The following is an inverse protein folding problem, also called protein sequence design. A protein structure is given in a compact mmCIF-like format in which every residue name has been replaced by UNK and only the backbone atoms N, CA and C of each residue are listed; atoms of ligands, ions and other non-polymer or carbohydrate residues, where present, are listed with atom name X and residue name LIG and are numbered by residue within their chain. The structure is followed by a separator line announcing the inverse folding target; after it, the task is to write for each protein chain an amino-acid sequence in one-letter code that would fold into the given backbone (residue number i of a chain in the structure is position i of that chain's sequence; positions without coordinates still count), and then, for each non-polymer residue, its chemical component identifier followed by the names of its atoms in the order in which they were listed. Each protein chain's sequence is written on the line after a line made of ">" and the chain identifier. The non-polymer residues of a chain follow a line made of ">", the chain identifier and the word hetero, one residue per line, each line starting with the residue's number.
data_IF_639412991123
#
_entry.id   IF_639412991123
#
_cell.length_a   1.000
_cell.length_b   1.000
_cell.length_c   1.000
_cell.angle_alpha   90.00
_cell.angle_beta   90.00
_cell.angle_gamma   90.00
#
_symmetry.space_group_name_H-M   'P 1'
#
loop_
_entity.id
_entity.type
_entity.pdbx_description
1 polymer ?
#
# COMPACT_ATOMS: atom_id res chain seq x y z
N UNK A 1 2.39 -12.65 -28.80
CA UNK A 1 2.83 -11.70 -28.61
C UNK A 1 3.58 -11.21 -26.80
N UNK A 2 4.70 -11.29 -26.75
CA UNK A 2 5.11 -11.08 -25.30
C UNK A 2 4.70 -9.65 -25.20
N UNK A 3 3.60 -9.31 -24.55
CA UNK A 3 3.49 -7.50 -23.77
C UNK A 3 4.18 -6.97 -23.37
N UNK A 4 4.59 -6.31 -23.54
CA UNK A 4 6.01 -5.20 -22.71
C UNK A 4 5.59 -5.01 -20.98
N UNK A 5 6.60 -5.76 -20.41
CA UNK A 5 6.00 -5.70 -19.06
C UNK A 5 5.51 -5.01 -18.33
N UNK A 6 5.74 -3.80 -18.55
CA UNK A 6 5.29 -1.88 -18.64
C UNK A 6 4.30 -2.29 -18.41
N UNK A 7 3.46 -2.21 -19.41
CA UNK A 7 1.58 -2.39 -20.28
C UNK A 7 1.38 -3.73 -18.92
N UNK A 8 1.89 -4.40 -18.47
CA UNK A 8 0.82 -5.50 -17.71
C UNK A 8 -0.12 -4.70 -16.20
N UNK A 9 1.05 -3.81 -15.58
CA UNK A 9 0.32 -3.36 -14.46
C UNK A 9 -0.26 -2.49 -15.13
N UNK A 10 -0.50 -1.47 -16.13
CA UNK A 10 -1.80 -0.72 -16.42
C UNK A 10 -2.86 -1.65 -17.24
N UNK A 11 -2.47 -2.53 -17.67
CA UNK A 11 -3.69 -3.68 -17.49
C UNK A 11 -4.47 -3.97 -16.80
N UNK A 12 -3.97 -4.53 -15.82
CA UNK A 12 -4.61 -4.82 -14.12
C UNK A 12 -4.96 -3.66 -14.01
N UNK A 13 -4.83 -2.45 -13.84
CA UNK A 13 -5.20 -1.04 -13.26
C UNK A 13 -6.90 -0.70 -14.09
N UNK A 14 -6.39 -0.94 -15.66
CA UNK A 14 -7.58 -0.96 -16.63
C UNK A 14 -8.47 -1.96 -16.31
N UNK A 15 -7.99 -3.20 -15.98
CA UNK A 15 -9.28 -3.99 -15.55
C UNK A 15 -9.82 -3.74 -14.10
N UNK A 16 -9.67 -3.14 -13.36
CA UNK A 16 -9.56 -3.46 -11.87
C UNK A 16 -11.32 -3.06 -11.54
N UNK A 17 -12.32 -2.10 -12.33
CA UNK A 17 -13.52 -2.16 -12.17
C UNK A 17 -14.22 -3.98 -12.44
N UNK A 18 -13.41 -4.43 -13.21
CA UNK A 18 -14.06 -5.78 -13.65
C UNK A 18 -13.33 -7.21 -12.99
N UNK A 19 -12.21 -6.95 -12.29
CA UNK A 19 -11.63 -7.29 -11.37
C UNK A 19 -12.09 -7.56 -10.32
N UNK A 20 -12.68 -6.13 -9.40
CA UNK A 20 -13.04 -6.12 -8.40
C UNK A 20 -14.81 -6.50 -8.37
N UNK A 21 -15.45 -6.45 -9.45
CA UNK A 21 -16.88 -6.75 -9.39
C UNK A 21 -17.18 -8.17 -9.62
N UNK A 22 -16.37 -9.08 -10.17
CA UNK A 22 -16.64 -10.61 -10.56
C UNK A 22 -15.85 -10.93 -9.43
N UNK A 23 -14.77 -10.70 -8.00
CA UNK A 23 -14.80 -10.87 -7.13
C UNK A 23 -15.32 -10.44 -6.15
N UNK A 24 -16.23 -9.24 -6.27
CA UNK A 24 -17.65 -8.93 -5.17
C UNK A 24 -18.59 -10.23 -5.84
N UNK A 25 -19.03 -10.58 -7.13
CA UNK A 25 -20.21 -11.07 -7.17
C UNK A 25 -19.87 -12.56 -6.91
N UNK A 26 -19.03 -13.38 -6.41
CA UNK A 26 -18.26 -14.31 -6.25
C UNK A 26 -18.59 -14.46 -4.83
N UNK A 27 -18.47 -13.46 -4.20
CA UNK A 27 -18.52 -13.46 -2.71
C UNK A 27 -19.76 -12.81 -2.39
N UNK A 28 -20.57 -12.72 -3.02
CA UNK A 28 -22.43 -12.13 -3.16
C UNK A 28 -22.19 -10.71 -2.25
N UNK A 29 -21.06 -10.09 -2.33
CA UNK A 29 -21.17 -8.55 -1.78
C UNK A 29 -21.73 -7.59 -3.05
N UNK A 30 -22.69 -6.98 -2.69
CA UNK A 30 -23.42 -6.08 -3.47
C UNK A 30 -22.69 -4.66 -3.94
N UNK A 31 -22.50 -4.56 -3.13
CA UNK A 31 -21.67 -2.79 -2.80
C UNK A 31 -20.47 -2.84 -3.73
N UNK A 32 -19.74 -4.01 -3.24
CA UNK A 32 -18.29 -3.72 -4.92
C UNK A 32 -19.04 -3.93 -6.30
N UNK A 33 -20.04 -5.26 -6.42
CA UNK A 33 -19.97 -5.59 -7.74
C UNK A 33 -21.06 -4.50 -8.65
N UNK A 34 -21.53 -3.72 -7.75
CA UNK A 34 -22.55 -2.29 -8.36
C UNK A 34 -21.84 -1.32 -8.26
N UNK A 35 -20.87 -0.80 -7.71
CA UNK A 35 -20.06 0.18 -7.47
C UNK A 35 -18.63 -0.42 -6.91
N UNK A 36 -17.91 -0.95 -8.17
CA UNK A 36 -16.18 -1.32 -7.99
C UNK A 36 -15.65 -0.12 -6.84
N UNK A 37 -15.70 0.96 -6.89
CA UNK A 37 -14.78 1.99 -6.57
C UNK A 37 -15.50 2.08 -4.71
N UNK A 38 -16.91 1.58 -4.87
CA UNK A 38 -17.12 1.57 -3.38
C UNK A 38 -16.10 1.94 -1.91
N UNK A 39 -16.78 3.16 -1.32
CA UNK A 39 -16.09 3.71 -0.04
C UNK A 39 -16.63 3.15 0.84
N UNK A 40 -16.49 2.22 1.82
CA UNK A 40 -16.81 1.77 2.97
C UNK A 40 -17.19 2.48 4.05
N UNK A 41 -17.77 2.79 4.55
CA UNK A 41 -18.03 3.94 6.03
C UNK A 41 -16.97 3.92 7.41
N UNK A 42 -16.50 2.45 7.04
CA UNK A 42 -15.30 2.32 8.02
C UNK A 42 -14.07 2.93 7.54
N UNK A 43 -13.97 3.20 6.48
CA UNK A 43 -12.68 3.51 6.20
C UNK A 43 -12.84 5.08 5.98
N UNK A 44 -13.51 5.34 5.81
CA UNK A 44 -13.89 7.13 5.94
C UNK A 44 -12.37 7.85 6.88
N UNK A 45 -12.78 7.44 8.13
CA UNK A 45 -11.53 8.43 8.64
C UNK A 45 -9.94 7.93 7.82
N UNK A 46 -9.77 7.01 7.14
CA UNK A 46 -8.46 6.53 6.44
C UNK A 46 -8.18 6.54 5.57
N UNK A 47 -9.42 6.91 4.35
CA UNK A 47 -9.47 7.19 2.91
C UNK A 47 -10.11 8.07 2.72
N UNK A 48 -9.53 8.98 1.39
CA UNK A 48 -10.60 10.18 0.60
C UNK A 48 -10.99 8.92 -0.19
N UNK A 49 -10.78 8.24 -0.75
CA UNK A 49 -11.01 7.54 -1.82
C UNK A 49 -11.34 6.04 -1.77
N UNK A 50 -12.40 5.74 -2.51
CA UNK A 50 -12.77 4.22 -2.81
C UNK A 50 -11.57 3.14 -3.10
N UNK A 51 -12.11 2.15 -3.17
CA UNK A 51 -10.81 0.98 -3.33
C UNK A 51 -10.22 1.32 -4.66
N UNK A 52 -10.56 1.53 -5.76
CA UNK A 52 -10.25 1.63 -7.30
C UNK A 52 -9.06 2.85 -6.89
N UNK A 53 -10.14 3.72 -6.81
CA UNK A 53 -9.42 5.34 -6.75
C UNK A 53 -8.13 5.41 -6.18
N UNK A 54 -8.22 4.83 -4.89
CA UNK A 54 -6.84 4.46 -3.87
C UNK A 54 -5.98 3.83 -4.52
N UNK A 55 -6.41 3.17 -5.00
CA UNK A 55 -5.15 1.97 -5.86
C UNK A 55 -4.78 2.90 -7.00
N UNK A 56 -5.57 3.29 -7.82
CA UNK A 56 -4.52 4.21 -8.32
C UNK A 56 -3.66 5.65 -8.06
N UNK A 57 -4.52 5.76 -6.97
CA UNK A 57 -3.07 6.84 -6.41
C UNK A 57 -1.92 6.32 -5.62
N UNK A 58 -1.82 5.25 -5.27
CA UNK A 58 -0.84 4.29 -4.77
C UNK A 58 0.18 3.86 -5.84
N UNK A 59 -0.54 3.75 -6.94
CA UNK A 59 0.76 4.10 -8.25
C UNK A 59 0.92 4.91 -8.67
N UNK A 60 0.12 5.91 -8.69
CA UNK A 60 0.58 7.07 -9.15
C UNK A 60 1.87 7.76 -8.30
N UNK A 61 2.24 7.74 -7.22
CA UNK A 61 2.70 7.93 -6.43
C UNK A 61 3.96 6.98 -6.30
N UNK A 62 4.02 5.69 -6.62
CA UNK A 62 5.06 4.95 -6.53
C UNK A 62 5.86 5.33 -8.17
N UNK A 63 5.06 5.83 -9.60
CA UNK A 63 5.47 6.48 -10.64
C UNK A 63 6.12 7.99 -10.52
N UNK A 64 5.60 8.51 -9.78
CA UNK A 64 6.23 9.49 -10.15
C UNK A 64 6.86 10.78 -9.04
N UNK A 65 6.22 10.10 -7.93
CA UNK A 65 6.56 10.69 -6.60
C UNK A 65 8.32 10.04 -6.00
N UNK A 66 7.79 8.84 -5.91
CA UNK A 66 8.90 8.22 -4.88
C UNK A 66 10.10 7.86 -5.16
N UNK A 67 10.81 8.53 -6.66
CA UNK A 67 12.43 8.92 -7.03
C UNK A 67 12.40 10.04 -6.20
N UNK A 68 11.67 11.09 -6.43
CA UNK A 68 11.95 12.47 -6.10
C UNK A 68 12.04 12.42 -3.87
N UNK A 69 10.89 11.21 -3.93
CA UNK A 69 11.16 11.53 -2.17
C UNK A 69 12.44 10.88 -1.53
N UNK A 70 13.01 9.98 -2.40
CA UNK A 70 13.85 9.17 -1.85
C UNK A 70 15.36 9.74 -2.00
N UNK A 71 15.14 10.47 -3.66
CA UNK A 71 16.68 11.24 -3.29
C UNK A 71 16.32 12.65 -1.97
N UNK A 72 15.20 13.18 -2.00
CA UNK A 72 15.06 14.19 -0.42
C UNK A 72 15.76 13.60 0.61
N UNK A 73 15.81 12.07 1.09
CA UNK A 73 15.77 11.23 2.23
C UNK A 73 17.36 10.93 2.17
N UNK A 74 18.20 11.03 0.78
CA UNK A 74 19.63 10.67 0.29
C UNK A 74 19.46 8.90 0.74
N UNK A 75 18.37 8.64 -0.47
CA UNK A 75 18.07 6.61 -0.37
C UNK A 75 18.26 6.53 -1.72
N UNK A 76 19.41 6.63 -2.38
CA UNK A 76 19.35 6.63 -3.75
C UNK A 76 20.03 5.27 -4.10
N UNK A 77 20.37 3.96 -2.86
CA UNK A 77 20.23 3.09 -3.50
C UNK A 77 19.59 1.55 -3.95
N UNK A 78 18.19 2.53 -3.24
CA UNK A 78 17.10 1.54 -3.21
C UNK A 78 16.71 1.30 -4.95
N UNK A 79 17.14 2.01 -6.40
CA UNK A 79 17.10 1.98 -7.51
C UNK A 79 18.43 0.30 -8.06
N UNK A 80 19.10 0.08 -7.11
CA UNK A 80 20.12 -0.75 -7.45
C UNK A 80 19.37 -1.69 -7.02
N UNK A 81 18.65 -2.02 -5.71
CA UNK A 81 17.80 -3.04 -5.88
C UNK A 81 16.84 -3.41 -6.59
N UNK A 82 15.91 -2.52 -6.78
CA UNK A 82 14.45 -2.66 -7.47
C UNK A 82 15.19 -2.48 -8.73
N UNK A 83 16.38 -2.56 -9.13
CA UNK A 83 16.74 -3.40 -10.67
C UNK A 83 17.17 -4.50 -10.49
N UNK A 84 17.30 -5.23 -9.65
CA UNK A 84 17.07 -7.03 -9.75
C UNK A 84 16.55 -7.40 -10.59
N UNK A 85 16.70 -8.64 -10.91
CA UNK A 85 15.73 -9.21 -12.02
C UNK A 85 15.41 -10.84 -11.52
N UNK A 86 14.08 -11.08 -11.18
CA UNK A 86 13.12 -12.17 -11.03
C UNK A 86 12.90 -12.84 -12.45
N UNK A 87 13.39 -13.96 -12.80
CA UNK A 87 13.52 -14.41 -14.09
C UNK A 87 12.98 -13.35 -15.40
N UNK A 88 14.22 -12.62 -15.54
CA UNK A 88 13.95 -11.70 -16.48
C UNK A 88 13.39 -10.17 -16.28
N UNK A 89 12.13 -10.01 -15.41
CA UNK A 89 11.55 -8.84 -14.95
C UNK A 89 12.10 -8.17 -13.49
N UNK A 90 12.67 -6.58 -13.99
CA UNK A 90 13.10 -6.30 -12.63
C UNK A 90 11.81 -6.10 -11.85
N UNK A 91 12.65 -6.42 -10.27
CA UNK A 91 11.90 -5.67 -9.10
C UNK A 91 10.70 -4.66 -9.17
N UNK A 92 11.38 -3.77 -9.42
CA UNK A 92 10.35 -2.38 -10.01
C UNK A 92 9.35 -2.68 -10.48
N UNK A 93 9.25 -3.23 -11.37
CA UNK A 93 8.09 -3.69 -12.28
C UNK A 93 7.27 -5.15 -12.01
N UNK A 94 7.56 -5.68 -11.24
CA UNK A 94 6.68 -6.58 -10.17
C UNK A 94 6.24 -5.95 -9.09
N UNK A 95 6.43 -4.75 -8.68
CA UNK A 95 6.07 -3.97 -7.16
C UNK A 95 4.89 -3.16 -7.54
N UNK A 96 5.31 -2.62 -9.35
CA UNK A 96 4.15 -1.72 -9.59
C UNK A 96 3.06 -3.28 -10.12
N UNK A 97 3.21 -4.17 -10.46
CA UNK A 97 2.27 -5.24 -10.90
C UNK A 97 1.40 -5.75 -9.15
N UNK A 98 2.14 -5.65 -8.24
CA UNK A 98 1.52 -6.09 -7.26
C UNK A 98 0.75 -4.57 -6.76
N UNK A 99 0.41 -3.68 -7.20
CA UNK A 99 -0.22 -2.06 -6.87
C UNK A 99 -1.63 -2.75 -6.86
N UNK A 100 -2.22 -3.29 -8.16
CA UNK A 100 -3.72 -3.77 -8.76
C UNK A 100 -4.15 -4.42 -7.78
N UNK A 101 -3.13 -4.95 -7.11
CA UNK A 101 -3.63 -6.38 -6.39
C UNK A 101 -3.47 -6.46 -4.55
N UNK A 102 -2.94 -5.37 -4.57
CA UNK A 102 -2.48 -5.35 -2.98
C UNK A 102 -3.78 -5.78 -1.80
N UNK A 103 -4.87 -4.90 -2.39
CA UNK A 103 -6.41 -4.74 -1.31
C UNK A 103 -7.22 -5.35 -1.77
N UNK A 104 -7.37 -5.83 -3.10
CA UNK A 104 -8.50 -6.97 -3.39
C UNK A 104 -9.37 -7.94 -2.15
N UNK A 105 -8.08 -8.08 -1.06
CA UNK A 105 -9.40 -8.76 0.08
C UNK A 105 -10.38 -8.30 0.74
N UNK A 106 -9.70 -6.69 0.56
CA UNK A 106 -10.91 -5.38 1.15
C UNK A 106 -12.43 -6.09 0.96
N UNK A 107 -12.70 -6.64 -0.48
CA UNK A 107 -13.61 -7.31 -0.63
C UNK A 107 -14.23 -8.20 -0.11
N UNK A 108 -13.73 -9.19 -0.12
CA UNK A 108 -13.87 -10.21 0.84
C UNK A 108 -14.51 -10.01 2.64
N UNK A 109 -13.62 -9.11 3.05
CA UNK A 109 -13.78 -8.74 4.72
C UNK A 109 -14.63 -7.67 4.74
N UNK A 110 -15.17 -6.90 3.75
CA UNK A 110 -16.59 -6.03 4.02
C UNK A 110 -17.17 -6.27 4.57
N UNK A 111 -18.26 -5.52 5.55
CA UNK A 111 -18.73 -6.02 6.70
C UNK A 111 -18.14 -6.40 8.11
N UNK A 112 -17.24 -7.12 8.22
CA UNK A 112 -16.13 -7.55 9.28
C UNK A 112 -16.48 -6.58 10.11
N UNK A 113 -16.16 -6.62 11.71
CA UNK A 113 -15.95 -6.15 12.59
C UNK A 113 -14.45 -6.30 13.10
N UNK A 114 -13.90 -7.14 12.31
CA UNK A 114 -12.36 -7.74 13.35
C UNK A 114 -11.54 -6.52 12.95
N UNK A 115 -9.93 -6.47 14.00
CA UNK A 115 -9.64 -5.66 13.82
C UNK A 115 -8.45 -6.12 13.04
N UNK A 116 -7.81 -7.37 13.42
CA UNK A 116 -7.08 -7.60 11.56
C UNK A 116 -7.75 -8.92 10.90
N UNK A 117 -7.99 -8.09 10.03
CA UNK A 117 -9.10 -9.14 9.06
C UNK A 117 -8.34 -9.87 7.73
N UNK A 118 -7.13 -9.74 8.11
CA UNK A 118 -6.09 -10.83 7.33
C UNK A 118 -6.71 -10.62 5.53
N UNK A 119 -7.12 -8.86 5.47
CA UNK A 119 -7.01 -8.94 3.74
C UNK A 119 -5.87 -9.35 3.53
N UNK A 120 -4.92 -8.54 3.63
CA UNK A 120 -3.31 -8.88 3.09
C UNK A 120 -3.31 -10.68 2.32
N UNK A 121 -3.56 -11.22 3.48
CA UNK A 121 -3.78 -12.94 2.93
C UNK A 121 -4.65 -13.22 1.85
N UNK A 122 -6.15 -12.68 1.92
CA UNK A 122 -7.05 -12.99 1.40
C UNK A 122 -6.85 -12.42 -0.46
N UNK A 123 -5.85 -11.38 -0.40
CA UNK A 123 -5.44 -10.91 -1.44
C UNK A 123 -4.62 -11.43 -1.76
N UNK A 124 -3.54 -12.12 -1.56
CA UNK A 124 -2.10 -13.60 -1.57
C UNK A 124 -3.64 -14.67 -1.90
N UNK A 125 -4.52 -14.84 -1.61
CA UNK A 125 -5.05 -16.12 -1.83
C UNK A 125 -5.92 -15.93 -3.13
N UNK A 126 -6.12 -14.93 -3.61
CA UNK A 126 -6.43 -14.37 -4.68
C UNK A 126 -5.58 -14.16 -5.81
N UNK A 127 -4.59 -13.84 -5.81
CA UNK A 127 -3.88 -13.90 -6.29
C UNK A 127 -3.24 -15.35 -6.78
N UNK A 128 -3.28 -16.42 -5.85
CA UNK A 128 -2.82 -17.36 -6.19
C UNK A 128 -3.78 -18.86 -6.78
N UNK A 129 -5.22 -18.14 -6.75
CA UNK A 129 -6.67 -18.91 -7.19
C UNK A 129 -6.78 -18.61 -8.60
N UNK A 130 -8.23 -18.97 -9.22
CA UNK A 130 -8.31 -18.98 -10.61
C UNK A 130 -9.91 -17.44 -10.37
N UNK A 131 -10.26 -17.20 -11.17
CA UNK A 131 -9.04 -16.70 -12.54
C UNK A 131 -8.03 -15.98 -12.71
N UNK A 132 -7.73 -15.28 -11.58
CA UNK A 132 -6.53 -14.30 -11.65
C UNK A 132 -5.44 -14.52 -11.42
N UNK A 133 -4.75 -15.90 -10.83
CA UNK A 133 -3.70 -16.65 -11.46
C UNK A 133 -3.41 -17.15 -12.95
N UNK A 134 -4.33 -17.64 -13.45
CA UNK A 134 -4.81 -17.62 -15.15
C UNK A 134 -4.41 -16.80 -15.88
N UNK A 135 -5.16 -15.41 -15.07
CA UNK A 135 -4.58 -14.07 -15.98
C UNK A 135 -3.43 -13.36 -15.84
N UNK A 136 -2.74 -13.51 -14.70
CA UNK A 136 -1.21 -13.09 -14.53
C UNK A 136 -0.46 -14.04 -15.49
N UNK A 137 -0.80 -15.51 -15.65
CA UNK A 137 -0.18 -16.73 -16.56
C UNK A 137 -0.10 -15.68 -18.01
N UNK A 138 -1.57 -15.45 -18.25
CA UNK A 138 -2.27 -15.01 -19.68
C UNK A 138 -0.76 -13.73 -20.33
N UNK A 139 -0.69 -12.81 -19.38
CA UNK A 139 0.47 -12.19 -19.20
C UNK A 139 1.82 -12.52 -19.57
N UNK A 140 2.15 -13.81 -19.71
CA UNK A 140 3.85 -14.77 -19.18
C UNK A 140 4.19 -14.34 -18.24
N UNK A 141 3.54 -13.80 -16.98
CA UNK A 141 4.22 -13.85 -15.76
C UNK A 141 4.17 -15.70 -15.59
N UNK A 142 6.04 -15.84 -14.67
CA UNK A 142 6.45 -17.37 -14.18
C UNK A 142 5.85 -17.29 -12.56
N UNK A 143 5.73 -18.68 -12.35
CA UNK A 143 5.54 -19.01 -11.06
C UNK A 143 6.68 -18.35 -10.05
N UNK A 144 7.63 -17.99 -9.85
CA UNK A 144 8.71 -16.97 -9.36
C UNK A 144 8.13 -15.60 -9.09
N UNK A 145 7.58 -14.51 -10.06
CA UNK A 145 7.47 -13.45 -10.55
C UNK A 145 5.61 -13.28 -9.31
N UNK A 146 4.92 -14.50 -9.98
CA UNK A 146 3.53 -14.47 -9.47
C UNK A 146 4.13 -14.78 -7.81
N UNK A 147 4.51 -15.42 -7.22
CA UNK A 147 5.25 -15.73 -6.15
C UNK A 147 5.48 -14.10 -5.24
N UNK A 148 6.58 -13.64 -5.93
CA UNK A 148 7.05 -12.15 -5.98
C UNK A 148 6.38 -11.69 -5.65
N UNK A 149 5.16 -11.07 -6.19
CA UNK A 149 4.18 -10.04 -6.54
C UNK A 149 3.05 -10.46 -5.03
N UNK A 150 2.96 -11.77 -4.63
CA UNK A 150 2.09 -12.20 -3.74
C UNK A 150 2.82 -11.72 -2.76
N UNK A 151 4.32 -11.75 -2.84
CA UNK A 151 4.78 -11.58 -0.94
C UNK A 151 5.07 -10.07 -0.90
N UNK A 152 5.22 -9.57 -1.42
CA UNK A 152 4.61 -7.81 -1.80
C UNK A 152 3.29 -7.55 -1.58
N UNK A 153 2.47 -7.80 -2.12
CA UNK A 153 1.10 -8.02 -1.35
C UNK A 153 0.91 -8.59 -0.18
N UNK A 154 1.39 -9.18 0.68
CA UNK A 154 1.35 -10.23 1.96
C UNK A 154 2.12 -8.86 2.94
N UNK A 155 3.04 -8.28 2.22
CA UNK A 155 3.63 -7.59 3.51
C UNK A 155 3.52 -6.28 3.42
N UNK A 156 2.57 -5.68 2.24
CA UNK A 156 2.18 -4.30 2.55
C UNK A 156 2.09 -3.29 3.69
N UNK A 157 1.30 -4.02 4.39
CA UNK A 157 1.09 -2.97 5.88
C UNK A 157 2.05 -3.44 6.81
N UNK A 158 3.13 -4.46 6.30
CA UNK A 158 4.21 -4.20 7.73
C UNK A 158 4.49 -3.47 8.62
N UNK A 159 5.09 -2.67 8.15
CA UNK A 159 5.22 -1.38 8.99
C UNK A 159 4.32 -0.61 9.58
N UNK A 160 2.95 -0.71 8.99
CA UNK A 160 1.54 -0.30 9.61
C UNK A 160 1.42 -1.02 11.01
N UNK A 161 1.46 -2.60 10.93
CA UNK A 161 0.91 -3.55 11.77
C UNK A 161 2.34 -3.76 12.95
N UNK A 162 3.43 -3.45 12.45
CA UNK A 162 4.26 -4.01 13.51
C UNK A 162 5.08 -3.12 14.25
N UNK A 163 5.29 -1.88 13.01
CA UNK A 163 5.96 -0.29 13.80
C UNK A 163 5.06 0.60 14.08
N UNK A 164 4.01 0.73 13.68
CA UNK A 164 3.49 1.71 13.63
C UNK A 164 2.43 1.37 15.21
N UNK A 165 1.89 0.48 14.88
CA UNK A 165 0.95 -0.49 16.30
C UNK A 165 1.68 -0.04 17.09
N UNK A 166 2.65 -0.63 17.49
CA UNK A 166 3.87 -0.89 18.70
C UNK A 166 3.99 0.41 18.92
N UNK A 167 4.32 1.33 18.12
CA UNK A 167 5.21 3.24 18.41
C UNK A 167 3.48 3.45 19.08
N UNK A 168 2.30 2.99 19.21
CA UNK A 168 1.00 3.78 19.17
C UNK A 168 0.40 3.07 20.88
N UNK A 169 0.68 1.72 21.11
CA UNK A 169 0.45 1.53 22.06
C UNK A 169 1.59 1.61 22.97
N UNK A 170 2.58 1.95 22.49
CA UNK A 170 3.72 2.53 23.67
C UNK A 170 3.46 4.29 24.18
N UNK A 171 2.32 4.60 23.25
CA UNK A 171 2.60 6.44 23.23
C UNK A 171 3.90 7.06 22.67
N UNK A 172 4.62 6.53 21.80
CA UNK A 172 5.79 6.99 20.96
C UNK A 172 5.01 7.34 19.50
N UNK A 173 4.17 7.57 19.30
CA UNK A 173 3.52 7.76 17.77
C UNK A 173 3.29 8.81 17.67
N UNK A 174 4.55 9.64 17.68
CA UNK A 174 4.41 10.76 17.43
C UNK A 174 5.74 11.58 16.42
N UNK A 175 5.43 12.86 16.03
CA UNK A 175 7.08 13.06 15.16
C UNK A 175 7.92 13.39 15.34
N UNK A 176 8.14 13.59 16.99
CA UNK A 176 9.02 13.54 17.88
C UNK A 176 10.10 12.99 18.45
N UNK A 177 9.09 11.20 18.47
CA UNK A 177 9.67 10.19 19.12
C UNK A 177 9.51 9.06 17.93
N UNK A 178 9.73 9.63 16.81
CA UNK A 178 9.55 8.23 15.55
C UNK A 178 11.09 8.48 15.71
N UNK A 179 12.18 9.06 16.24
CA UNK A 179 13.63 9.18 16.03
C UNK A 179 14.22 8.60 17.01
N UNK A 180 13.71 8.27 18.33
CA UNK A 180 14.59 7.25 19.10
C UNK A 180 15.02 5.79 18.97
N UNK A 181 15.82 5.31 20.35
CA UNK A 181 16.17 3.70 19.93
C UNK A 181 15.21 2.94 19.39
N UNK A 182 13.64 2.82 20.05
CA UNK A 182 13.42 1.72 19.80
C UNK A 182 11.88 1.78 18.71
N UNK A 183 11.75 2.75 17.71
CA UNK A 183 11.95 2.69 16.23
C UNK A 183 12.49 2.20 15.48
N UNK A 184 14.35 2.46 16.06
CA UNK A 184 15.21 2.04 15.10
C UNK A 184 15.34 0.42 15.45
N UNK A 185 15.22 0.45 16.46
CA UNK A 185 15.19 -1.41 16.77
C UNK A 185 14.15 -2.24 16.03
N UNK A 186 13.08 -1.40 16.14
CA UNK A 186 11.79 -2.23 15.57
C UNK A 186 11.89 -2.24 14.15
N UNK A 187 12.45 -1.33 13.45
CA UNK A 187 12.86 -1.09 12.09
C UNK A 187 13.73 -2.03 11.69
N UNK A 188 15.01 -2.19 12.81
CA UNK A 188 15.98 -3.54 11.96
C UNK A 188 15.47 -4.92 12.19
N UNK A 189 14.13 -5.25 13.37
CA UNK A 189 14.12 -6.54 13.81
C UNK A 189 13.19 -6.81 12.67
N UNK A 190 12.06 -5.85 11.80
CA UNK A 190 10.93 -6.10 10.68
C UNK A 190 12.02 -6.24 9.46
N UNK A 191 12.99 -5.35 9.60
CA UNK A 191 13.77 -5.41 7.70
C UNK A 191 14.77 -6.48 7.84
N UNK A 192 14.94 -7.17 9.51
CA UNK A 192 16.00 -8.29 9.33
C UNK A 192 14.87 -9.68 9.23
N UNK A 193 13.86 -9.76 9.65
CA UNK A 193 12.90 -10.47 9.46
C UNK A 193 11.88 -11.01 8.50
N UNK A 194 11.77 -9.76 7.56
CA UNK A 194 11.67 -9.93 6.01
C UNK A 194 12.74 -9.14 5.28
N UNK A 195 13.47 -9.80 5.41
CA UNK A 195 15.34 -9.73 4.53
C UNK A 195 15.03 -9.41 3.05
N UNK A 196 14.19 -10.87 2.76
CA UNK A 196 13.95 -10.76 0.94
C UNK A 196 12.84 -9.97 0.54
N UNK A 197 12.23 -8.81 1.35
CA UNK A 197 11.73 -7.95 0.80
C UNK A 197 11.33 -6.65 1.36
N UNK A 198 12.56 -6.54 2.48
CA UNK A 198 12.54 -5.23 3.57
C UNK A 198 12.42 -4.50 2.47
N UNK A 199 12.89 -3.82 1.28
CA UNK A 199 13.09 -2.67 0.21
C UNK A 199 11.62 -2.10 0.08
N UNK A 200 10.87 -3.27 -0.29
CA UNK A 200 9.37 -3.46 -1.05
C UNK A 200 8.40 -2.99 -0.12
N UNK A 201 8.54 -3.32 1.34
CA UNK A 201 8.11 -2.72 2.61
C UNK A 201 7.65 -1.14 2.56
N UNK A 202 9.01 -1.00 2.40
CA UNK A 202 9.79 0.50 2.68
C UNK A 202 8.68 1.39 1.58
N UNK A 203 8.71 0.88 0.60
CA UNK A 203 8.36 1.51 -0.67
C UNK A 203 6.91 1.56 -0.65
N UNK A 204 6.27 0.49 -0.32
CA UNK A 204 4.50 0.28 -0.56
C UNK A 204 4.36 0.72 0.57
N UNK A 205 4.44 0.74 1.53
CA UNK A 205 4.02 1.69 2.92
C UNK A 205 3.96 3.22 2.82
N UNK A 206 5.20 3.69 1.67
CA UNK A 206 5.33 5.41 1.81
C UNK A 206 3.97 5.36 0.80
N UNK A 207 4.01 4.96 -0.66
CA UNK A 207 3.29 5.13 -1.57
C UNK A 207 1.58 5.08 -1.04
N UNK A 208 1.11 4.03 -0.35
CA UNK A 208 0.07 3.51 0.60
C UNK A 208 -0.64 4.73 1.53
N UNK A 209 0.55 5.38 2.06
CA UNK A 209 0.22 6.20 3.20
C UNK A 209 0.14 7.52 2.36
N UNK A 210 0.61 7.81 1.55
CA UNK A 210 0.22 8.85 0.56
C UNK A 210 -0.66 8.86 -0.55
N UNK A 211 -0.98 7.80 -1.44
CA UNK A 211 -2.51 7.46 -1.65
C UNK A 211 -3.51 7.55 -1.18
N UNK A 212 -3.59 7.86 0.52
CA UNK A 212 -4.95 8.11 0.83
C UNK A 212 -6.08 8.87 1.28
N UNK A 213 -5.21 10.29 0.88
CA UNK A 213 -5.39 12.04 1.03
C UNK A 213 -4.80 12.60 -0.03
N UNK A 214 -5.66 13.16 -1.11
CA UNK A 214 -4.99 14.76 -1.57
C UNK A 214 -4.96 15.74 -0.09
N UNK A 215 -5.08 15.86 0.46
CA UNK A 215 -4.83 16.82 1.76
C UNK A 215 -3.18 16.46 2.24
N UNK A 216 -2.61 17.26 1.53
CA UNK A 216 -0.86 17.59 2.22
C UNK A 216 -1.03 18.62 3.14
N UNK A 217 -0.22 18.73 4.40
CA UNK A 217 -0.54 19.64 5.23
C UNK A 217 0.84 19.41 6.17
N UNK A 218 1.26 20.16 7.26
CA UNK A 218 2.24 20.42 7.99
C UNK A 218 1.34 20.14 9.73
N UNK A 219 0.65 20.99 9.46
CA UNK A 219 -0.44 20.99 10.25
C UNK A 219 -0.86 19.85 11.31
N UNK A 220 -0.55 19.54 12.78
CA UNK A 220 -0.88 18.84 13.58
C UNK A 220 -1.93 19.47 14.57
N UNK A 221 -2.53 20.60 14.20
CA UNK A 221 -3.36 21.50 14.54
C UNK A 221 -5.10 20.92 14.23
N UNK A 222 -5.97 20.07 14.97
CA UNK A 222 -7.15 19.20 14.50
C UNK A 222 -8.21 20.68 13.98
N UNK A 223 -8.11 21.65 14.28
CA UNK A 223 -9.01 22.78 14.27
C UNK A 223 -8.73 23.30 12.70
N UNK A 224 -7.43 23.34 12.75
CA UNK A 224 -6.96 23.51 11.33
C UNK A 224 -7.49 22.87 10.30
N UNK A 225 -6.74 21.33 10.61
CA UNK A 225 -7.43 20.87 9.51
C UNK A 225 -8.94 20.46 9.42
N UNK A 226 -9.77 20.66 10.23
CA UNK A 226 -11.03 20.70 9.91
C UNK A 226 -11.06 21.72 8.94
N UNK A 227 -10.85 23.11 9.31
CA UNK A 227 -10.82 24.41 8.30
C UNK A 227 -10.45 23.93 7.06
N UNK A 228 -9.45 23.04 6.78
CA UNK A 228 -9.05 22.25 5.20
C UNK A 228 -10.21 21.71 4.74
N UNK A 229 -10.62 20.76 5.39
CA UNK A 229 -11.59 19.81 4.98
C UNK A 229 -12.83 20.55 4.63
N UNK A 230 -13.76 21.18 5.59
CA UNK A 230 -14.75 21.87 4.97
C UNK A 230 -14.55 23.16 4.16
N UNK A 231 -13.54 23.75 3.91
CA UNK A 231 -13.02 24.28 2.35
C UNK A 231 -12.79 23.29 1.22
N UNK A 232 -12.53 22.19 1.55
CA UNK A 232 -12.26 21.43 0.04
C UNK A 232 -13.42 20.37 0.39
N UNK A 233 -14.46 20.67 1.00
CA UNK A 233 -16.04 19.71 0.98
C UNK A 233 -15.90 18.23 1.41
N UNK A 234 -14.42 18.12 2.00
CA UNK A 234 -14.53 16.50 2.22
C UNK A 234 -14.78 16.35 3.50
N UNK A 235 -14.95 14.88 4.29
CA UNK A 235 -16.06 14.46 5.14
C UNK A 235 -14.92 14.78 6.47
N UNK A 236 -15.07 15.02 7.35
CA UNK A 236 -14.71 15.48 8.61
C UNK A 236 -13.66 14.19 9.28
N UNK A 237 -14.53 12.94 8.76
CA UNK A 237 -13.91 11.99 10.03
C UNK A 237 -12.15 11.38 8.85
N UNK A 238 -11.88 12.19 7.76
CA UNK A 238 -10.96 12.14 7.04
C UNK A 238 -9.70 12.54 8.09
N UNK A 239 -9.72 13.89 8.74
CA UNK A 239 -8.98 14.43 9.97
C UNK A 239 -7.86 13.41 10.54
N UNK A 240 -8.55 11.75 10.41
CA UNK A 240 -7.54 11.00 11.06
C UNK A 240 -6.14 10.70 9.98
N UNK A 241 -6.81 10.47 8.55
CA UNK A 241 -5.87 10.44 7.64
C UNK A 241 -4.59 11.40 7.71
N UNK A 242 -5.43 12.35 7.66
CA UNK A 242 -4.39 13.71 7.28
C UNK A 242 -3.37 13.90 8.56
N UNK A 243 -4.07 13.81 10.01
CA UNK A 243 -3.13 13.81 10.80
C UNK A 243 -1.63 13.16 10.87
N UNK A 244 -2.42 11.74 10.40
CA UNK A 244 -1.35 10.89 10.57
C UNK A 244 -0.35 10.38 9.25
N UNK A 245 -0.22 11.60 7.93
CA UNK A 245 0.38 11.15 7.28
C UNK A 245 1.45 12.48 7.29
N UNK A 246 1.99 13.10 7.74
CA UNK A 246 3.51 13.57 8.06
C UNK A 246 4.19 12.43 9.12
N UNK A 247 3.45 12.11 9.59
CA UNK A 247 3.55 10.81 11.07
C UNK A 247 4.21 9.15 10.38
N UNK A 248 3.67 8.69 9.08
CA UNK A 248 3.73 7.89 8.22
C UNK A 248 4.86 8.25 7.24
N UNK A 249 4.82 9.45 6.73
CA UNK A 249 6.01 9.29 6.30
C UNK A 249 7.09 9.88 6.85
N UNK A 250 7.58 10.47 7.96
CA UNK A 250 8.45 10.16 8.79
C UNK A 250 8.98 8.93 9.14
N UNK A 251 7.83 8.02 9.87
CA UNK A 251 8.40 6.30 9.90
C UNK A 251 8.87 5.47 8.87
N UNK A 252 8.20 6.06 7.41
CA UNK A 252 8.41 5.17 6.29
C UNK A 252 10.32 5.79 6.39
N UNK A 253 10.74 7.39 6.01
CA UNK A 253 11.89 7.90 6.46
C UNK A 253 12.90 7.13 7.15
N UNK A 254 12.39 6.66 8.43
CA UNK A 254 13.29 6.15 9.46
C UNK A 254 13.44 4.56 9.37
N UNK A 255 12.37 3.50 8.52
CA UNK A 255 12.28 2.59 8.11
C UNK A 255 13.78 2.54 6.87
N UNK A 256 13.51 2.92 6.10
CA UNK A 256 14.63 3.20 5.08
C UNK A 256 16.00 3.65 5.67
N UNK A 257 16.36 4.46 6.32
CA UNK A 257 17.53 4.68 7.13
C UNK A 257 18.17 3.73 8.28
N UNK A 258 16.81 2.43 8.53
CA UNK A 258 17.50 1.89 9.04
C UNK A 258 17.49 0.24 9.00
N UNK A 259 16.93 -0.06 7.99
CA UNK A 259 16.90 -1.39 6.99
C UNK A 259 17.69 -1.72 6.35
N UNK A 260 19.23 -1.12 6.35
CA UNK A 260 20.34 -1.55 5.59
C UNK A 260 21.40 -2.26 6.35
N UNK A 261 21.22 -2.40 8.21
CA UNK A 261 21.81 -2.59 8.92
C UNK A 261 21.18 -3.77 10.12
#
# INVERSE_FOLDING_TARGET
>A
MKENHKDIAELLENRLDFIVSNIAKEYGIESYSTNPDFLEKRLYPWHEFGLITHTKKVRSVFLNELDSILKDWDYTNINQVLNKKIDGIKKKDLIEISIPLHDLGKIIVFGSNEKDRGHEKLSVYLINQNPLKEMLYSFGLTDNQIKYISRCVETHDVIGKEIRDELKHAGKLNSVDINNNDSRDLCRLVSNRYSDVKHEIGVYFLCDSLGKTDVITNSQNEEEISKILERKGLREELKSAVMQLPTNMKLAEVYFRFSEY
#
